data_IF_237615448926
#
_entry.id   IF_237615448926
#
_cell.length_a   1.000
_cell.length_b   1.000
_cell.length_c   1.000
_cell.angle_alpha   90.00
_cell.angle_beta   90.00
_cell.angle_gamma   90.00
#
_symmetry.space_group_name_H-M   'P 1'
#
loop_
_entity.id
_entity.type
_entity.pdbx_description
1 polymer ?
#
# COMPACT_ATOMS: atom_id res chain seq x y z
N UNK A 1 15.52 6.43 65.46
CA UNK A 1 14.08 5.16 64.99
C UNK A 1 15.43 4.44 63.27
N UNK A 2 15.87 3.30 63.79
CA UNK A 2 16.65 2.98 62.59
C UNK A 2 15.28 2.54 61.42
N UNK A 3 15.59 3.13 60.43
CA UNK A 3 14.78 2.87 59.38
C UNK A 3 15.33 1.24 58.98
N UNK A 4 14.89 0.13 59.22
CA UNK A 4 15.07 -1.37 58.85
C UNK A 4 14.62 -1.15 57.82
N UNK A 5 15.93 -0.84 56.33
CA UNK A 5 15.21 -1.09 54.77
C UNK A 5 14.86 -2.71 55.08
N UNK A 6 13.65 -3.36 54.62
CA UNK A 6 12.84 -4.11 54.47
C UNK A 6 13.88 -3.88 52.64
N UNK A 7 14.01 -4.92 52.18
CA UNK A 7 14.65 -5.12 51.05
C UNK A 7 13.03 -5.37 50.61
N UNK A 8 13.13 -4.88 49.18
CA UNK A 8 11.67 -5.14 48.59
C UNK A 8 12.12 -6.54 48.21
N UNK A 9 10.84 -7.52 47.83
CA UNK A 9 11.41 -8.29 47.61
C UNK A 9 11.05 -8.98 45.90
N UNK A 10 10.75 -7.54 45.57
CA UNK A 10 11.17 -8.01 43.97
C UNK A 10 12.04 -7.52 43.50
N UNK A 11 13.04 -6.83 44.07
CA UNK A 11 14.63 -6.62 44.16
C UNK A 11 15.21 -7.70 44.68
N UNK A 12 14.77 -8.73 45.03
CA UNK A 12 15.41 -10.07 46.30
C UNK A 12 15.40 -10.99 44.94
N UNK A 13 14.06 -11.31 44.58
CA UNK A 13 13.94 -11.82 43.39
C UNK A 13 14.75 -11.97 41.68
N UNK A 14 15.00 -10.59 41.02
CA UNK A 14 15.53 -10.65 40.23
C UNK A 14 16.97 -10.85 40.32
N UNK A 15 17.59 -10.12 41.53
CA UNK A 15 18.72 -10.74 42.40
C UNK A 15 19.23 -12.01 41.98
N UNK A 16 18.41 -13.22 43.04
CA UNK A 16 18.30 -14.68 43.01
C UNK A 16 18.34 -14.98 41.51
N UNK A 17 17.37 -14.22 40.04
CA UNK A 17 17.44 -14.77 38.66
C UNK A 17 18.98 -14.24 37.95
N UNK A 18 19.50 -13.09 38.26
CA UNK A 18 20.43 -12.66 38.04
C UNK A 18 21.93 -13.61 38.12
N UNK A 19 21.36 -13.84 39.16
CA UNK A 19 22.71 -14.91 40.02
C UNK A 19 22.69 -16.27 39.24
N UNK A 20 21.61 -16.90 39.43
CA UNK A 20 21.71 -17.77 38.73
C UNK A 20 21.81 -18.37 36.77
N UNK A 21 21.46 -17.50 35.93
CA UNK A 21 21.82 -16.59 34.94
C UNK A 21 23.33 -16.71 34.44
N UNK A 22 23.87 -15.85 35.67
CA UNK A 22 25.55 -15.85 35.98
C UNK A 22 26.28 -17.40 36.11
N UNK A 23 25.62 -17.72 36.74
CA UNK A 23 25.81 -19.40 37.11
C UNK A 23 26.16 -20.35 36.10
N UNK A 24 24.75 -20.24 34.99
CA UNK A 24 24.72 -21.04 33.82
C UNK A 24 25.84 -20.31 32.66
N UNK A 25 25.86 -19.17 32.58
CA UNK A 25 26.93 -18.41 31.52
C UNK A 25 28.54 -18.89 31.97
N UNK A 26 28.69 -19.23 33.05
CA UNK A 26 30.04 -19.73 33.47
C UNK A 26 29.99 -21.25 33.62
N UNK A 27 29.27 -21.79 33.63
CA UNK A 27 28.80 -23.31 33.75
C UNK A 27 29.94 -23.99 32.58
N UNK A 28 30.81 -25.53 33.03
CA UNK A 28 30.93 -26.17 32.08
C UNK A 28 29.94 -26.40 30.80
N UNK A 29 30.35 -26.49 29.84
CA UNK A 29 29.44 -26.68 28.41
C UNK A 29 28.71 -28.09 28.51
N UNK A 30 29.39 -28.70 28.69
CA UNK A 30 28.39 -30.34 28.80
C UNK A 30 27.75 -30.56 30.40
N UNK A 31 27.96 -29.48 31.05
CA UNK A 31 26.82 -29.74 32.63
C UNK A 31 25.75 -29.34 32.26
N UNK A 32 26.26 -27.65 31.18
CA UNK A 32 24.82 -26.93 30.46
C UNK A 32 23.65 -27.33 29.62
N UNK A 33 24.46 -28.36 29.37
CA UNK A 33 24.17 -29.66 28.54
C UNK A 33 23.33 -30.20 28.47
N UNK A 34 23.71 -30.75 30.13
CA UNK A 34 23.03 -31.90 30.87
C UNK A 34 21.55 -31.12 31.48
N UNK A 35 22.02 -29.68 32.35
CA UNK A 35 21.11 -29.07 32.86
C UNK A 35 19.77 -28.52 31.83
N UNK A 36 19.95 -28.34 31.08
CA UNK A 36 19.22 -28.13 29.33
C UNK A 36 18.12 -29.25 29.60
N UNK A 37 18.65 -29.95 29.23
CA UNK A 37 18.03 -31.85 28.92
C UNK A 37 17.32 -32.02 30.15
N UNK A 38 17.53 -31.81 31.16
CA UNK A 38 16.65 -31.83 32.40
C UNK A 38 15.53 -31.11 32.65
N UNK A 39 15.77 -29.96 32.58
CA UNK A 39 14.94 -28.67 32.53
C UNK A 39 14.18 -28.16 31.46
N UNK A 40 14.43 -27.96 30.40
CA UNK A 40 13.74 -27.72 29.17
C UNK A 40 13.68 -28.55 27.88
N UNK A 41 13.58 -29.54 28.07
CA UNK A 41 13.15 -31.05 27.00
C UNK A 41 12.35 -30.03 26.34
N UNK A 42 11.09 -30.01 27.02
CA UNK A 42 9.92 -29.36 26.26
C UNK A 42 10.57 -27.78 25.07
N UNK A 43 11.31 -27.22 25.51
CA UNK A 43 11.18 -25.73 24.86
C UNK A 43 12.42 -26.11 23.59
N UNK A 44 13.58 -27.19 23.88
CA UNK A 44 14.49 -27.83 22.86
C UNK A 44 13.94 -28.44 21.64
N UNK A 45 12.93 -29.16 22.53
CA UNK A 45 12.09 -30.05 21.21
C UNK A 45 10.90 -28.92 20.31
N UNK A 46 10.46 -27.87 21.07
CA UNK A 46 9.92 -27.22 20.26
C UNK A 46 10.92 -26.03 19.11
N UNK A 47 12.02 -25.78 19.45
CA UNK A 47 13.12 -25.19 18.55
C UNK A 47 13.29 -26.08 17.79
N UNK A 48 13.88 -27.81 17.87
CA UNK A 48 14.26 -28.74 16.27
C UNK A 48 13.26 -28.32 15.03
N UNK A 49 11.58 -28.15 15.32
CA UNK A 49 11.07 -28.13 13.93
C UNK A 49 11.73 -27.37 13.08
N UNK A 50 12.38 -26.28 13.67
CA UNK A 50 12.98 -25.11 12.21
C UNK A 50 13.89 -25.41 11.78
N UNK A 51 13.81 -27.48 11.35
CA UNK A 51 14.89 -27.69 9.93
C UNK A 51 16.00 -27.59 10.24
N UNK A 52 17.00 -27.44 11.47
CA UNK A 52 17.93 -27.51 11.25
C UNK A 52 18.79 -28.17 12.50
N UNK A 53 18.21 -29.41 12.22
CA UNK A 53 18.27 -30.69 12.92
C UNK A 53 19.50 -31.14 13.18
N UNK A 54 20.75 -30.39 13.07
CA UNK A 54 21.78 -31.03 13.40
C UNK A 54 23.11 -30.14 14.11
N UNK A 55 22.85 -28.65 14.31
CA UNK A 55 23.66 -27.72 14.58
C UNK A 55 23.21 -27.70 16.14
N UNK A 56 24.61 -27.83 17.04
CA UNK A 56 24.59 -28.17 18.49
C UNK A 56 24.51 -26.22 19.08
N UNK A 57 23.72 -26.44 19.51
CA UNK A 57 23.02 -25.18 20.38
C UNK A 57 24.49 -24.48 20.85
N UNK A 58 24.47 -23.13 20.94
CA UNK A 58 25.41 -22.22 21.35
C UNK A 58 24.72 -22.17 23.24
N UNK A 59 26.70 -21.48 23.85
CA UNK A 59 25.87 -21.68 25.08
C UNK A 59 24.82 -20.63 25.54
N UNK A 60 24.56 -19.54 24.76
CA UNK A 60 24.09 -18.39 24.63
C UNK A 60 22.83 -18.89 24.83
N UNK A 61 22.49 -19.94 23.55
CA UNK A 61 21.34 -20.59 23.57
C UNK A 61 20.20 -21.11 24.33
N UNK A 62 21.48 -21.84 25.11
CA UNK A 62 21.43 -23.12 26.07
C UNK A 62 20.98 -21.95 27.68
N UNK A 63 21.65 -21.36 28.11
CA UNK A 63 21.12 -19.99 28.89
C UNK A 63 19.93 -19.66 29.07
N UNK A 64 19.61 -18.85 27.71
CA UNK A 64 18.18 -19.00 27.35
C UNK A 64 17.40 -19.52 27.47
N UNK A 65 17.48 -21.24 26.63
CA UNK A 65 15.86 -22.19 27.38
C UNK A 65 16.28 -22.27 28.26
N UNK A 66 17.53 -22.45 29.16
CA UNK A 66 17.09 -22.83 30.92
C UNK A 66 15.93 -21.61 31.66
N UNK A 67 16.69 -20.22 31.01
CA UNK A 67 15.59 -19.12 31.83
C UNK A 67 14.54 -19.02 31.42
N UNK A 68 14.19 -19.24 29.63
CA UNK A 68 12.52 -19.59 29.58
C UNK A 68 12.43 -20.76 30.60
N UNK A 69 12.72 -21.84 31.09
CA UNK A 69 11.87 -23.18 31.52
C UNK A 69 11.96 -22.95 32.83
N UNK A 70 13.17 -22.13 33.28
CA UNK A 70 12.96 -21.98 34.72
C UNK A 70 11.70 -20.85 35.27
N UNK A 71 11.81 -19.88 34.51
CA UNK A 71 11.22 -18.06 34.95
C UNK A 71 9.60 -17.98 34.25
N UNK A 72 9.63 -18.94 33.07
CA UNK A 72 8.84 -18.95 32.06
C UNK A 72 9.25 -17.57 30.85
N UNK A 73 8.06 -17.00 29.65
CA UNK A 73 8.43 -16.19 29.34
C UNK A 73 9.01 -16.68 27.94
N UNK A 74 8.85 -15.51 26.72
CA UNK A 74 9.54 -16.34 25.41
C UNK A 74 10.86 -15.78 25.26
N UNK A 75 11.77 -16.64 24.63
CA UNK A 75 12.99 -16.34 24.31
C UNK A 75 13.05 -15.18 23.42
N UNK A 76 14.30 -14.66 23.59
CA UNK A 76 15.14 -13.43 22.45
C UNK A 76 14.46 -13.85 20.95
N UNK A 77 14.54 -15.06 20.30
CA UNK A 77 13.92 -15.26 19.07
C UNK A 77 12.57 -15.17 19.07
N UNK A 78 11.79 -15.80 19.82
CA UNK A 78 10.44 -15.94 19.92
C UNK A 78 9.88 -14.41 20.34
N UNK A 79 9.89 -13.76 21.26
CA UNK A 79 9.74 -12.34 21.12
C UNK A 79 10.38 -11.20 20.46
N UNK A 80 11.53 -11.43 19.50
CA UNK A 80 11.61 -10.53 17.91
C UNK A 80 10.37 -11.16 17.10
N UNK A 81 10.34 -12.74 16.81
CA UNK A 81 8.92 -13.29 15.93
C UNK A 81 7.49 -12.49 16.37
N UNK A 82 6.78 -12.81 18.05
CA UNK A 82 6.04 -11.97 18.13
C UNK A 82 5.72 -10.85 17.63
N UNK A 83 6.83 -9.64 18.47
CA UNK A 83 6.96 -8.12 17.88
C UNK A 83 6.74 -8.08 16.76
N UNK A 84 7.34 -8.81 15.66
CA UNK A 84 7.45 -8.86 13.85
C UNK A 84 5.49 -9.21 13.74
N UNK A 85 5.29 -10.21 14.05
CA UNK A 85 3.86 -10.44 14.16
C UNK A 85 2.81 -9.42 14.32
N UNK A 86 2.96 -8.61 15.59
CA UNK A 86 2.17 -7.65 15.53
C UNK A 86 2.42 -6.76 15.02
N UNK A 87 3.57 -6.12 14.25
CA UNK A 87 3.89 -4.89 13.87
C UNK A 87 3.92 -5.51 12.46
N UNK A 88 3.30 -6.67 11.65
CA UNK A 88 3.37 -7.53 10.25
C UNK A 88 4.02 -7.49 9.49
N UNK A 89 5.44 -7.96 10.05
CA UNK A 89 6.43 -8.37 9.42
C UNK A 89 6.59 -9.72 9.32
N UNK A 90 6.66 -10.12 8.06
CA UNK A 90 6.59 -11.84 7.28
C UNK A 90 7.65 -12.33 8.25
N UNK A 91 8.46 -12.79 8.80
CA UNK A 91 9.85 -12.90 9.48
C UNK A 91 9.61 -14.58 8.68
N UNK A 92 9.36 -15.28 8.22
CA UNK A 92 9.05 -16.66 7.33
C UNK A 92 10.10 -16.05 5.89
N UNK A 93 9.78 -14.87 5.44
CA UNK A 93 9.97 -14.30 4.14
C UNK A 93 11.88 -13.37 4.05
N UNK A 94 12.30 -13.50 5.36
CA UNK A 94 13.34 -12.81 5.72
C UNK A 94 14.80 -13.77 5.63
N UNK A 95 16.00 -13.20 5.60
CA UNK A 95 16.78 -14.27 5.54
C UNK A 95 17.38 -14.98 7.14
N UNK A 96 17.40 -13.88 7.92
CA UNK A 96 17.35 -14.29 9.19
C UNK A 96 17.01 -13.41 10.30
N UNK A 97 16.41 -13.91 11.74
CA UNK A 97 16.33 -12.94 13.16
C UNK A 97 17.03 -11.78 13.35
N UNK A 98 18.14 -11.44 12.75
CA UNK A 98 18.82 -9.81 12.60
C UNK A 98 18.51 -9.21 11.70
N UNK A 99 18.00 -9.04 10.75
CA UNK A 99 17.39 -8.58 9.39
C UNK A 99 16.23 -8.42 10.50
N UNK A 100 15.06 -9.12 11.00
CA UNK A 100 13.82 -9.25 11.77
C UNK A 100 14.07 -7.93 12.73
N UNK A 101 15.03 -8.06 13.70
CA UNK A 101 15.05 -7.39 14.68
C UNK A 101 15.66 -5.82 14.12
N UNK A 102 16.19 -5.71 12.82
CA UNK A 102 16.72 -4.42 12.52
C UNK A 102 15.57 -3.63 11.87
N UNK A 103 14.98 -4.45 10.99
CA UNK A 103 13.23 -3.60 10.67
C UNK A 103 12.38 -3.37 11.92
N UNK A 104 12.32 -3.95 12.93
CA UNK A 104 11.93 -3.85 14.06
C UNK A 104 12.22 -2.47 14.53
N UNK A 105 13.39 -2.18 14.50
CA UNK A 105 13.92 -0.82 15.05
C UNK A 105 13.61 0.24 14.03
N UNK A 106 13.97 0.18 13.15
CA UNK A 106 13.06 0.69 11.89
C UNK A 106 11.95 1.56 12.00
N UNK A 107 10.77 0.35 12.07
CA UNK A 107 9.67 0.61 12.41
C UNK A 107 9.37 1.07 13.63
N UNK A 108 9.95 0.74 14.87
CA UNK A 108 9.65 1.59 15.41
C UNK A 108 10.26 3.26 15.58
N UNK A 109 10.85 3.79 14.73
CA UNK A 109 11.39 5.02 14.18
C UNK A 109 10.65 5.47 13.44
N UNK A 110 9.79 4.61 12.62
CA UNK A 110 8.53 5.42 11.77
C UNK A 110 7.54 5.47 12.77
N UNK A 111 6.77 5.37 13.52
CA UNK A 111 5.76 5.07 15.06
C UNK A 111 6.62 6.74 15.63
N UNK A 112 7.59 7.18 15.28
CA UNK A 112 7.75 8.55 16.13
C UNK A 112 7.74 9.37 15.18
N UNK A 113 7.98 9.25 14.11
CA UNK A 113 7.16 10.41 13.11
C UNK A 113 5.98 10.95 13.07
N UNK A 114 5.86 12.21 12.58
CA UNK A 114 4.30 13.04 12.29
C UNK A 114 4.16 12.48 11.00
N UNK A 115 3.11 12.65 10.72
CA UNK A 115 2.24 12.00 9.66
C UNK A 115 2.66 12.40 8.32
N UNK A 116 3.24 13.82 8.15
CA UNK A 116 3.74 14.62 6.91
C UNK A 116 5.64 13.89 6.89
N UNK A 117 6.22 13.55 8.15
CA UNK A 117 7.19 13.07 7.80
C UNK A 117 7.19 11.34 7.38
N UNK A 118 6.01 10.73 7.34
CA UNK A 118 6.08 9.47 7.25
C UNK A 118 5.40 9.43 5.45
N UNK A 119 4.85 10.65 5.07
CA UNK A 119 4.27 10.78 3.55
C UNK A 119 5.73 11.08 3.04
N UNK A 120 6.60 12.19 3.82
CA UNK A 120 7.62 12.06 2.90
C UNK A 120 8.75 11.49 2.47
N UNK A 121 8.56 10.54 3.50
CA UNK A 121 9.45 8.98 3.43
C UNK A 121 8.87 8.38 2.64
N UNK A 122 7.95 7.92 2.38
CA UNK A 122 6.83 7.10 1.78
C UNK A 122 7.16 7.89 -0.01
N UNK A 123 6.93 9.31 -0.30
CA UNK A 123 7.00 9.66 -1.18
C UNK A 123 8.69 9.22 -1.97
N UNK A 124 9.47 9.56 -1.22
CA UNK A 124 11.25 9.23 -1.63
C UNK A 124 11.52 8.14 -1.50
N UNK A 125 11.11 7.35 -1.18
CA UNK A 125 11.25 5.91 -1.58
C UNK A 125 10.30 5.39 -2.74
N UNK A 126 9.66 6.54 -3.80
CA UNK A 126 9.35 6.42 -4.83
C UNK A 126 7.74 6.20 -4.68
N UNK A 127 6.64 5.92 -3.70
CA UNK A 127 5.85 4.93 -3.58
C UNK A 127 4.82 6.70 -3.32
N UNK A 128 3.19 6.58 -3.78
CA UNK A 128 2.65 7.49 -3.59
C UNK A 128 1.25 7.25 -2.50
N UNK A 129 1.49 7.89 -1.77
CA UNK A 129 0.83 7.80 -0.58
C UNK A 129 -0.64 8.00 -0.68
N UNK A 130 -1.64 7.88 -0.01
CA UNK A 130 -3.45 7.78 -0.30
C UNK A 130 -3.65 9.59 0.89
N UNK A 131 -3.98 10.86 0.08
CA UNK A 131 -4.62 11.62 0.50
C UNK A 131 -4.78 11.60 2.43
N UNK A 132 -5.52 10.91 2.23
CA UNK A 132 -6.46 10.28 3.86
C UNK A 132 -5.63 9.62 4.60
N UNK A 133 -4.46 9.06 4.05
CA UNK A 133 -3.84 8.13 4.81
C UNK A 133 -3.85 8.41 6.68
N UNK A 134 -3.72 7.78 7.42
CA UNK A 134 -3.62 7.91 9.17
C UNK A 134 -2.54 7.80 9.15
N UNK A 135 -1.85 8.11 10.47
CA UNK A 135 -0.38 7.70 10.75
C UNK A 135 -0.11 6.45 10.88
N UNK A 136 -1.38 5.31 11.54
CA UNK A 136 -1.30 3.54 11.25
C UNK A 136 -1.19 3.13 9.95
N UNK A 137 -2.12 3.60 8.99
CA UNK A 137 -2.15 3.24 7.63
C UNK A 137 -0.46 3.75 7.13
N UNK A 138 -0.06 4.85 7.36
CA UNK A 138 1.45 5.46 6.46
C UNK A 138 2.22 4.28 7.21
N UNK A 139 2.65 4.11 9.00
CA UNK A 139 3.74 3.14 9.42
C UNK A 139 2.81 1.65 9.18
N UNK A 140 1.80 1.27 8.28
CA UNK A 140 2.17 0.25 7.78
C UNK A 140 2.61 -0.24 6.38
N UNK A 141 1.84 0.48 5.82
CA UNK A 141 2.42 0.77 4.69
C UNK A 141 3.88 1.19 3.90
N UNK A 142 4.55 1.93 5.26
CA UNK A 142 6.29 2.14 5.07
C UNK A 142 6.63 0.47 5.71
N UNK A 143 6.11 -0.45 6.79
CA UNK A 143 6.65 -1.16 7.27
C UNK A 143 6.52 -2.35 6.03
N UNK A 144 5.49 -2.40 5.45
CA UNK A 144 5.45 -3.29 3.94
C UNK A 144 6.86 -2.76 3.00
N UNK A 145 7.07 -1.93 3.19
CA UNK A 145 8.15 -1.09 2.09
C UNK A 145 9.29 -1.51 2.19
N UNK A 146 9.78 -1.21 3.80
CA UNK A 146 10.80 -1.67 4.53
C UNK A 146 10.93 -3.24 4.26
N UNK A 147 10.14 -4.00 4.56
CA UNK A 147 10.12 -5.60 4.66
C UNK A 147 10.38 -5.96 3.15
N UNK A 148 9.60 -5.76 2.20
CA UNK A 148 10.10 -5.60 0.76
C UNK A 148 11.65 -6.10 0.65
N UNK A 149 12.22 -4.27 0.82
CA UNK A 149 13.51 -4.17 0.55
C UNK A 149 14.67 -5.07 1.48
N UNK A 150 14.31 -5.55 2.49
CA UNK A 150 14.93 -6.49 3.42
C UNK A 150 15.23 -8.29 2.52
N UNK A 151 13.58 -8.28 1.92
CA UNK A 151 13.31 -10.16 1.47
C UNK A 151 14.30 -10.10 0.27
N UNK A 152 14.56 -11.51 0.16
CA UNK A 152 15.56 -12.07 -0.49
C UNK A 152 14.23 -12.07 -1.93
N UNK A 153 15.35 -12.12 -3.06
CA UNK A 153 14.70 -11.47 -4.24
C UNK A 153 13.76 -12.91 -5.07
N UNK A 154 13.91 -13.92 -4.46
CA UNK A 154 12.71 -15.42 -4.19
C UNK A 154 11.72 -15.09 -3.57
N UNK A 155 11.38 -14.35 -2.32
CA UNK A 155 10.60 -14.01 -1.64
C UNK A 155 9.69 -12.97 -2.20
N UNK A 156 10.63 -11.75 -2.45
CA UNK A 156 9.75 -10.61 -3.54
C UNK A 156 8.95 -11.15 -4.89
N UNK A 157 9.68 -12.51 -5.58
CA UNK A 157 9.10 -12.40 -6.83
C UNK A 157 7.88 -13.43 -6.15
N UNK A 158 7.63 -13.91 -5.48
CA UNK A 158 6.53 -14.46 -5.01
C UNK A 158 5.91 -13.53 -4.11
N UNK A 159 6.22 -12.86 -3.49
CA UNK A 159 4.86 -11.34 -3.28
C UNK A 159 4.08 -11.17 -4.53
N UNK A 160 5.15 -10.87 -5.36
CA UNK A 160 4.58 -10.37 -6.45
C UNK A 160 3.86 -10.65 -7.13
N UNK A 161 3.45 -12.35 -7.14
CA UNK A 161 3.07 -13.20 -7.92
C UNK A 161 1.49 -13.55 -7.05
N UNK A 162 1.97 -13.36 -5.99
CA UNK A 162 0.58 -13.50 -4.98
C UNK A 162 -0.31 -12.04 -5.07
N UNK A 163 0.30 -11.02 -5.40
CA UNK A 163 -0.28 -9.71 -5.52
C UNK A 163 -0.68 -9.16 -7.12
N UNK A 164 -0.56 -11.21 -7.83
CA UNK A 164 -0.86 -10.27 -9.08
C UNK A 164 -0.63 -9.43 -9.92
N UNK A 165 1.30 -9.07 -9.58
CA UNK A 165 1.98 -8.28 -10.14
C UNK A 165 2.59 -8.67 -11.56
N UNK A 166 2.73 -8.05 -12.63
CA UNK A 166 3.02 -8.66 -14.01
C UNK A 166 5.05 -8.78 -13.67
N UNK A 167 5.18 -9.82 -12.94
CA UNK A 167 6.88 -9.57 -13.28
C UNK A 167 7.54 -11.18 -14.27
N UNK A 168 8.34 -10.40 -15.45
CA UNK A 168 9.40 -11.31 -15.88
C UNK A 168 10.67 -11.91 -14.33
N UNK A 169 10.79 -12.95 -15.41
CA UNK A 169 11.27 -13.80 -14.44
C UNK A 169 13.31 -13.49 -14.04
N UNK A 170 13.32 -12.52 -15.22
CA UNK A 170 14.68 -11.79 -15.24
C UNK A 170 14.91 -10.35 -13.97
N UNK A 171 13.79 -10.20 -14.17
CA UNK A 171 13.41 -8.90 -12.89
C UNK A 171 14.58 -8.60 -12.30
N UNK A 172 15.44 -7.63 -11.80
CA UNK A 172 16.36 -7.06 -10.64
C UNK A 172 15.68 -6.89 -9.47
N UNK A 173 15.98 -6.79 -8.51
CA UNK A 173 15.44 -5.80 -7.28
C UNK A 173 14.70 -5.04 -7.59
N UNK A 174 15.76 -4.10 -7.93
CA UNK A 174 15.15 -2.82 -8.42
C UNK A 174 14.13 -2.26 -9.07
N UNK A 175 14.16 -3.13 -10.19
CA UNK A 175 12.64 -3.46 -11.07
C UNK A 175 11.55 -3.64 -10.29
N UNK A 176 11.78 -4.41 -9.88
CA UNK A 176 10.33 -5.54 -9.03
C UNK A 176 9.94 -3.99 -8.37
N UNK A 177 10.88 -3.50 -7.24
CA UNK A 177 10.43 -2.79 -5.97
C UNK A 177 9.27 -1.54 -6.83
N UNK A 178 10.50 -1.42 -8.25
CA UNK A 178 10.16 -0.09 -9.23
C UNK A 178 8.12 -0.14 -9.35
N UNK A 179 8.40 -1.27 -10.33
CA UNK A 179 6.63 -2.12 -9.92
C UNK A 179 5.73 -1.80 -9.47
N UNK A 180 6.26 -2.32 -8.06
CA UNK A 180 5.41 -1.61 -6.99
C UNK A 180 4.95 -0.66 -6.44
N UNK A 181 5.89 0.45 -6.69
CA UNK A 181 5.84 1.66 -6.67
C UNK A 181 4.85 2.80 -7.81
N UNK A 182 5.22 2.02 -9.10
CA UNK A 182 4.50 2.41 -9.98
C UNK A 182 2.79 2.05 -9.89
N UNK A 183 2.46 0.85 -9.82
CA UNK A 183 1.04 0.48 -9.11
C UNK A 183 0.88 1.39 -8.15
N UNK A 184 1.20 1.82 -6.97
CA UNK A 184 0.60 2.98 -6.01
C UNK A 184 0.58 3.98 -6.77
N UNK A 185 1.04 4.74 -7.42
CA UNK A 185 0.87 5.86 -8.77
C UNK A 185 -0.56 5.35 -9.34
N UNK A 186 -0.40 4.34 -10.07
CA UNK A 186 -1.64 3.71 -10.81
C UNK A 186 -2.59 4.11 -9.88
N UNK A 187 -2.62 3.79 -8.85
CA UNK A 187 -4.05 3.31 -7.66
C UNK A 187 -4.70 4.66 -7.41
N UNK A 188 -3.64 6.08 -7.77
CA UNK A 188 -3.67 7.85 -7.56
C UNK A 188 -4.11 8.00 -9.14
N UNK A 189 -4.28 7.11 -10.24
CA UNK A 189 -4.70 7.01 -11.42
C UNK A 189 -3.35 8.07 -12.03
N UNK A 190 -1.88 8.21 -11.59
CA UNK A 190 -1.14 9.03 -12.19
C UNK A 190 -0.13 7.99 -12.85
N UNK A 191 0.26 7.94 -13.99
CA UNK A 191 0.99 7.12 -14.45
C UNK A 191 2.21 7.78 -14.69
N UNK A 192 3.05 7.41 -13.27
CA UNK A 192 4.54 8.04 -13.48
C UNK A 192 5.50 7.97 -14.16
N UNK A 193 5.52 6.45 -15.15
CA UNK A 193 6.40 6.44 -16.02
C UNK A 193 6.68 6.53 -17.36
N UNK A 194 4.84 7.59 -17.54
CA UNK A 194 4.67 8.10 -19.46
C UNK A 194 4.73 9.61 -18.82
N UNK A 195 5.37 10.34 -17.71
CA UNK A 195 5.37 11.79 -17.50
C UNK A 195 6.69 11.58 -17.58
N UNK A 196 6.82 13.93 -18.07
CA UNK A 196 8.33 14.08 -18.58
C UNK A 196 9.51 14.12 -16.83
N UNK A 197 8.76 13.80 -15.53
CA UNK A 197 9.82 14.42 -14.50
C UNK A 197 9.66 13.38 -13.62
N UNK A 198 9.67 13.26 -12.35
CA UNK A 198 9.32 12.82 -11.12
C UNK A 198 8.27 13.69 -10.40
N UNK A 199 8.92 14.98 -10.46
CA UNK A 199 8.65 16.23 -9.99
C UNK A 199 7.01 16.55 -10.28
N UNK A 200 6.78 15.93 -11.73
CA UNK A 200 5.76 16.36 -12.00
C UNK A 200 4.84 15.18 -11.69
N UNK A 201 4.94 14.12 -11.52
CA UNK A 201 4.09 13.38 -10.79
C UNK A 201 3.88 13.61 -9.53
N UNK A 202 4.97 14.09 -8.27
CA UNK A 202 4.46 14.64 -7.44
C UNK A 202 3.60 15.75 -7.18
N UNK A 203 3.40 16.79 -8.11
CA UNK A 203 2.87 17.72 -8.25
C UNK A 203 1.88 17.49 -8.60
N UNK A 204 1.57 16.42 -9.44
CA UNK A 204 -0.24 15.74 -9.55
C UNK A 204 -0.74 15.04 -8.43
N UNK A 205 0.29 14.28 -7.83
CA UNK A 205 -0.21 14.03 -6.50
C UNK A 205 -0.87 14.96 -5.75
N UNK A 206 0.09 15.94 -5.32
CA UNK A 206 -0.44 17.09 -4.58
C UNK A 206 -1.51 17.44 -5.30
N UNK A 207 -2.19 17.74 -6.05
CA UNK A 207 -3.17 18.39 -6.51
C UNK A 207 -4.27 17.21 -6.93
N UNK A 208 -4.05 15.86 -7.02
CA UNK A 208 -5.13 15.05 -6.54
C UNK A 208 -5.83 14.72 -5.44
N UNK A 209 -4.62 15.08 -4.29
CA UNK A 209 -4.85 15.03 -2.68
C UNK A 209 -5.86 16.54 -2.58
N UNK A 210 -5.45 17.52 -3.24
CA UNK A 210 -6.42 18.61 -3.29
C UNK A 210 -7.82 18.50 -3.32
N UNK A 211 -7.67 17.75 -4.74
CA UNK A 211 -9.09 17.39 -5.20
C UNK A 211 -9.71 16.17 -3.97
N UNK A 212 -9.57 15.44 -3.84
CA UNK A 212 -9.82 14.92 -2.35
C UNK A 212 -10.58 15.62 -1.41
N UNK A 213 -9.61 16.40 -1.18
CA UNK A 213 -10.17 17.16 0.22
C UNK A 213 -11.72 18.06 -0.38
N UNK A 214 -11.21 18.45 -1.45
CA UNK A 214 -12.45 19.36 -1.71
C UNK A 214 -13.91 18.70 -1.15
N UNK A 215 -15.51 19.70 -1.46
CA UNK A 215 -16.25 18.84 -1.22
C UNK A 215 -16.67 18.45 -2.42
N UNK A 216 -18.28 17.67 -2.53
CA UNK A 216 -18.54 17.52 -3.89
C UNK A 216 -18.82 18.32 -4.85
N UNK A 217 -19.86 19.46 -4.27
CA UNK A 217 -20.05 20.75 -4.50
C UNK A 217 -18.87 21.74 -5.64
N UNK A 218 -17.58 21.13 -4.77
CA UNK A 218 -16.74 22.24 -5.51
C UNK A 218 -16.24 21.74 -6.74
N UNK A 219 -16.17 20.37 -6.39
CA UNK A 219 -15.92 19.37 -7.65
C UNK A 219 -16.72 19.47 -8.98
N UNK A 220 -17.91 19.47 -8.56
CA UNK A 220 -19.38 19.52 -9.62
C UNK A 220 -18.49 21.08 -10.47
N UNK A 221 -18.35 22.26 -9.74
CA UNK A 221 -18.39 23.30 -9.87
C UNK A 221 -17.02 23.29 -10.73
N UNK A 222 -15.87 22.83 -10.53
CA UNK A 222 -14.27 22.47 -11.34
C UNK A 222 -14.66 21.86 -12.43
N UNK A 223 -15.37 20.90 -12.48
CA UNK A 223 -15.89 19.96 -13.90
C UNK A 223 -16.72 20.90 -14.97
N UNK A 224 -17.42 21.57 -14.49
CA UNK A 224 -18.21 22.70 -14.99
C UNK A 224 -17.53 23.69 -15.91
N UNK A 225 -16.56 24.14 -14.94
CA UNK A 225 -15.80 25.13 -15.46
C UNK A 225 -14.54 24.60 -16.66
N UNK A 226 -14.65 23.28 -16.77
CA UNK A 226 -13.98 22.69 -17.27
C UNK A 226 -14.65 22.15 -19.00
N UNK A 227 -16.17 22.14 -18.56
CA UNK A 227 -16.92 21.90 -19.94
C UNK A 227 -16.89 20.11 -19.39
N UNK A 228 -16.77 19.34 -18.40
CA UNK A 228 -17.23 18.26 -18.18
C UNK A 228 -18.22 17.77 -17.60
N UNK A 229 -19.08 17.07 -17.91
CA UNK A 229 -20.70 16.72 -18.03
C UNK A 229 -20.53 15.83 -16.56
N UNK A 230 -20.37 16.15 -15.57
CA UNK A 230 -20.45 16.38 -14.15
C UNK A 230 -21.66 15.68 -13.39
N UNK A 231 -22.89 15.82 -14.37
CA UNK A 231 -24.12 15.23 -14.01
C UNK A 231 -24.02 13.82 -14.42
N UNK A 232 -23.13 13.52 -15.16
CA UNK A 232 -23.03 12.17 -15.26
C UNK A 232 -22.21 11.14 -13.94
N UNK A 233 -21.24 12.36 -13.98
CA UNK A 233 -20.13 11.96 -12.89
C UNK A 233 -21.21 11.78 -11.15
N UNK A 234 -21.22 10.17 -11.14
CA UNK A 234 -22.00 9.99 -9.88
C UNK A 234 -21.36 10.34 -8.08
N UNK A 235 -20.22 9.74 -7.70
CA UNK A 235 -19.76 9.57 -6.67
C UNK A 235 -18.95 11.10 -6.70
N UNK A 236 -18.63 11.26 -5.92
CA UNK A 236 -17.17 12.52 -5.37
C UNK A 236 -16.02 11.63 -5.34
N UNK A 237 -15.80 10.02 -5.89
CA UNK A 237 -14.80 9.52 -6.41
C UNK A 237 -14.50 9.70 -7.82
N UNK A 238 -15.86 9.32 -8.05
CA UNK A 238 -15.68 9.71 -9.74
C UNK A 238 -15.25 10.55 -10.15
N UNK A 239 -15.88 11.96 -9.27
CA UNK A 239 -15.60 13.26 -9.77
C UNK A 239 -14.16 13.45 -9.41
N UNK A 240 -13.27 13.09 -8.90
CA UNK A 240 -12.00 12.93 -8.23
C UNK A 240 -11.55 12.23 -9.59
N UNK A 241 -11.66 10.83 -9.95
CA UNK A 241 -11.02 10.15 -10.54
C UNK A 241 -10.99 11.02 -11.97
N UNK A 242 -11.62 11.71 -12.28
CA UNK A 242 -12.10 12.24 -13.67
C UNK A 242 -11.68 13.19 -13.65
N UNK A 243 -11.71 13.91 -12.75
CA UNK A 243 -10.79 15.68 -12.47
C UNK A 243 -9.38 14.78 -12.46
N UNK A 244 -8.92 14.14 -12.05
CA UNK A 244 -7.53 13.91 -11.93
C UNK A 244 -6.81 13.24 -13.47
N UNK A 245 -7.64 13.12 -14.19
CA UNK A 245 -7.32 11.90 -15.52
C UNK A 245 -7.08 13.25 -16.29
N UNK A 246 -8.11 14.37 -16.46
CA UNK A 246 -8.19 15.24 -17.11
C UNK A 246 -6.66 16.01 -16.70
N UNK A 247 -6.65 16.93 -15.27
CA UNK A 247 -5.02 17.07 -15.08
C UNK A 247 -4.19 16.56 -15.49
N UNK A 248 -3.89 14.64 -15.09
CA UNK A 248 -2.60 14.27 -15.87
C UNK A 248 -2.78 13.79 -17.28
N UNK A 249 -3.64 14.22 -18.47
CA UNK A 249 -3.67 14.70 -19.52
C UNK A 249 -3.00 16.10 -20.04
N UNK A 250 -3.12 16.88 -19.10
CA UNK A 250 -2.63 18.09 -18.99
C UNK A 250 -1.26 18.45 -19.37
N UNK A 251 -0.65 17.06 -18.45
CA UNK A 251 0.74 16.96 -17.66
C UNK A 251 1.63 16.29 -18.81
N UNK A 252 0.92 15.62 -19.59
CA UNK A 252 1.18 14.33 -20.70
C UNK A 252 2.30 15.11 -21.71
N UNK A 253 3.17 14.49 -22.44
CA UNK A 253 3.84 15.01 -23.62
C UNK A 253 2.61 14.82 -24.67
N UNK A 254 3.07 15.27 -25.68
CA UNK A 254 2.12 15.22 -27.04
C UNK A 254 2.13 13.74 -27.47
N UNK A 255 3.58 13.29 -27.88
CA UNK A 255 3.17 11.77 -28.22
C UNK A 255 2.87 11.15 -27.59
N UNK A 256 2.53 11.52 -25.73
CA UNK A 256 2.16 10.37 -25.28
C UNK A 256 0.53 10.68 -25.01
N UNK A 257 0.22 11.37 -25.35
CA UNK A 257 -1.44 12.05 -25.53
C UNK A 257 -1.75 11.18 -26.48
N UNK A 258 -1.07 11.21 -27.51
CA UNK A 258 -1.46 10.80 -28.90
C UNK A 258 -1.34 9.43 -28.58
N UNK A 259 -0.53 8.48 -27.87
CA UNK A 259 -0.79 7.07 -27.68
C UNK A 259 -1.81 7.13 -26.75
N UNK A 260 -2.33 7.74 -25.90
CA UNK A 260 -3.50 7.52 -24.73
C UNK A 260 -4.59 7.48 -25.84
N UNK A 261 -4.74 8.73 -26.54
CA UNK A 261 -6.12 8.57 -27.46
C UNK A 261 -6.17 7.43 -28.41
N UNK A 262 -4.92 7.17 -29.02
CA UNK A 262 -5.02 5.76 -29.74
C UNK A 262 -5.74 4.31 -29.02
N UNK A 263 -5.30 4.36 -27.69
CA UNK A 263 -5.01 3.34 -27.03
C UNK A 263 -6.80 3.47 -26.69
N UNK A 264 -7.54 4.52 -26.27
CA UNK A 264 -8.58 4.81 -25.77
C UNK A 264 -10.13 5.01 -26.68
N UNK A 265 -9.33 5.27 -28.21
CA UNK A 265 -10.15 5.61 -28.80
C UNK A 265 -10.06 4.84 -30.11
N UNK A 266 -9.49 3.31 -30.63
CA UNK A 266 -9.17 2.68 -31.63
C UNK A 266 -10.20 3.23 -33.12
N UNK A 267 -11.10 3.36 -32.84
CA UNK A 267 -12.18 3.73 -34.12
C UNK A 267 -12.00 4.90 -34.45
N UNK A 268 -10.97 5.71 -34.60
CA UNK A 268 -10.74 6.99 -35.06
C UNK A 268 -9.57 7.17 -35.94
N UNK A 269 -9.84 6.93 -36.86
CA UNK A 269 -9.04 6.82 -38.35
C UNK A 269 -8.45 8.37 -38.52
N UNK A 270 -9.16 9.40 -38.40
CA UNK A 270 -9.00 10.97 -38.34
C UNK A 270 -8.11 11.74 -37.42
N UNK A 271 -7.26 11.13 -36.45
CA UNK A 271 -5.97 11.40 -35.66
C UNK A 271 -4.82 11.83 -36.33
N UNK A 272 -4.51 11.01 -37.45
CA UNK A 272 -3.50 11.15 -38.34
C UNK A 272 -3.37 11.81 -39.37
N UNK A 273 -4.68 12.58 -39.81
CA UNK A 273 -4.63 13.59 -40.56
C UNK A 273 -5.10 15.03 -39.98
N UNK A 274 -4.75 15.54 -38.83
CA UNK A 274 -4.76 16.63 -38.28
C UNK A 274 -3.58 17.10 -38.57
N UNK A 275 -2.65 17.63 -39.86
CA UNK A 275 -1.99 18.03 -40.13
C UNK A 275 -1.32 19.33 -39.57
N UNK A 276 -0.71 19.13 -38.05
CA UNK A 276 -0.31 20.22 -37.04
C UNK A 276 1.04 21.51 -37.32
N UNK A 277 -0.13 22.31 -37.65
CA UNK A 277 0.30 23.50 -37.58
C UNK A 277 0.20 24.34 -36.44
N UNK A 278 -0.39 24.11 -35.62
CA UNK A 278 -0.79 24.59 -33.89
C UNK A 278 -1.01 23.55 -33.16
N UNK A 279 0.36 22.82 -32.58
CA UNK A 279 0.21 21.78 -31.47
C UNK A 279 -0.09 22.55 -30.46
N UNK A 280 -0.91 23.57 -29.77
CA UNK A 280 -1.89 24.24 -28.77
C UNK A 280 -3.45 23.91 -29.16
N UNK A 281 -3.50 23.62 -30.39
CA UNK A 281 -4.63 23.78 -30.62
C UNK A 281 -5.39 22.71 -30.85
N UNK A 282 -4.06 21.55 -31.22
CA UNK A 282 -3.88 20.36 -31.62
C UNK A 282 -4.38 19.47 -29.98
N UNK A 283 -3.36 19.87 -29.31
CA UNK A 283 -3.41 19.22 -27.67
C UNK A 283 -5.02 19.39 -27.40
N UNK A 284 -5.37 20.33 -27.18
CA UNK A 284 -6.70 20.78 -26.55
C UNK A 284 -7.69 19.64 -27.39
N UNK A 285 -7.52 19.39 -28.65
CA UNK A 285 -8.52 18.38 -29.60
C UNK A 285 -8.21 17.37 -29.10
N UNK A 286 -7.31 16.57 -28.59
CA UNK A 286 -7.04 15.21 -27.82
C UNK A 286 -7.27 15.23 -26.84
N UNK A 287 -7.24 16.36 -25.92
CA UNK A 287 -8.04 16.30 -24.72
C UNK A 287 -9.12 16.28 -24.58
N UNK A 288 -10.00 17.20 -25.24
CA UNK A 288 -11.56 16.36 -25.86
C UNK A 288 -11.72 14.94 -25.92
N UNK A 289 -11.27 14.71 -26.81
CA UNK A 289 -11.43 13.44 -26.97
C UNK A 289 -11.41 12.09 -26.02
N UNK A 290 -10.09 12.13 -25.27
CA UNK A 290 -10.25 11.82 -24.41
C UNK A 290 -11.01 11.72 -23.16
N UNK A 291 -11.63 13.28 -22.84
CA UNK A 291 -12.55 13.18 -21.74
C UNK A 291 -14.10 12.76 -22.57
N UNK A 292 -14.35 12.78 -23.61
CA UNK A 292 -15.54 12.05 -24.22
C UNK A 292 -15.35 10.56 -23.67
N UNK A 293 -13.76 9.76 -24.61
CA UNK A 293 -13.91 8.56 -24.09
C UNK A 293 -13.76 8.10 -22.87
N UNK A 294 -13.50 8.94 -21.77
CA UNK A 294 -13.80 8.50 -20.33
C UNK A 294 -15.36 8.70 -20.10
N UNK A 295 -16.35 9.46 -20.47
CA UNK A 295 -17.75 9.85 -20.48
C UNK A 295 -18.52 8.62 -21.21
N UNK A 296 -17.90 7.85 -22.60
CA UNK A 296 -18.49 7.17 -22.82
C UNK A 296 -18.30 5.07 -22.09
N UNK A 297 -16.98 5.25 -21.62
CA UNK A 297 -16.27 4.68 -20.37
C UNK A 297 -17.51 4.42 -19.34
N UNK A 298 -18.00 5.60 -18.80
CA UNK A 298 -18.99 5.64 -17.66
C UNK A 298 -20.37 5.51 -18.38
N UNK A 299 -20.33 5.90 -19.06
CA UNK A 299 -22.39 5.65 -19.65
C UNK A 299 -22.64 4.21 -20.02
N UNK A 300 -20.93 3.61 -20.73
CA UNK A 300 -21.26 2.01 -20.25
C UNK A 300 -21.15 1.16 -19.17
N UNK A 301 -20.29 1.71 -18.36
CA UNK A 301 -20.47 0.99 -17.22
C UNK A 301 -21.73 1.00 -16.56
N UNK A 302 -23.22 1.98 -16.72
CA UNK A 302 -24.09 2.11 -16.35
C UNK A 302 -25.28 2.03 -17.08
N UNK A 303 -25.11 1.04 -18.63
CA UNK A 303 -25.74 -0.10 -19.51
C UNK A 303 -26.05 1.06 -20.47
N UNK A 304 -25.36 2.29 -20.25
CA UNK A 304 -25.73 3.04 -21.51
C UNK A 304 -25.09 2.99 -22.77
N UNK A 305 -25.72 2.36 -24.01
CA UNK A 305 -25.68 2.21 -24.90
C UNK A 305 -24.31 3.59 -26.14
N UNK A 306 -23.44 2.88 -26.28
CA UNK A 306 -22.83 3.60 -27.13
C UNK A 306 -23.34 4.40 -28.47
N UNK A 307 -24.48 3.79 -29.20
CA UNK A 307 -25.71 4.03 -29.60
C UNK A 307 -25.83 5.44 -29.99
N UNK A 308 -26.02 6.45 -28.79
CA UNK A 308 -26.64 7.42 -28.60
C UNK A 308 -25.83 8.52 -29.07
N UNK A 309 -26.19 9.47 -30.20
CA UNK A 309 -25.05 10.02 -30.96
C UNK A 309 -25.00 11.40 -30.44
N UNK A 310 -25.85 11.86 -29.46
CA UNK A 310 -25.89 12.86 -28.64
C UNK A 310 -25.55 13.21 -27.19
N UNK A 311 -24.40 13.71 -26.65
CA UNK A 311 -24.02 13.63 -25.41
C UNK A 311 -25.06 14.17 -24.66
N UNK A 312 -25.47 14.87 -24.68
CA UNK A 312 -27.12 15.70 -24.13
C UNK A 312 -27.57 14.48 -23.79
N UNK A 313 -28.13 14.18 -24.43
CA UNK A 313 -29.19 12.65 -23.90
C UNK A 313 -28.67 11.93 -23.53
N UNK A 314 -27.22 11.36 -23.92
CA UNK A 314 -27.00 10.59 -22.90
C UNK A 314 -26.78 10.99 -21.34
N UNK A 315 -26.29 11.93 -21.01
CA UNK A 315 -26.11 12.53 -19.90
C UNK A 315 -28.00 12.72 -19.19
N UNK A 316 -28.58 12.81 -20.40
CA UNK A 316 -30.06 13.33 -19.46
C UNK A 316 -30.38 11.81 -19.41
N UNK A 317 -30.22 10.84 -20.29
CA UNK A 317 -30.45 9.12 -20.00
C UNK A 317 -30.07 9.61 -18.43
N UNK A 318 -28.67 9.54 -18.24
CA UNK A 318 -27.79 9.16 -17.43
C UNK A 318 -28.25 9.45 -15.58
N UNK A 319 -28.84 11.00 -15.80
CA UNK A 319 -29.40 11.29 -15.18
C UNK A 319 -30.98 10.66 -14.32
N UNK A 320 -31.62 10.15 -15.48
CA UNK A 320 -32.94 9.61 -15.21
C UNK A 320 -32.33 8.29 -14.75
N UNK A 321 -31.93 7.01 -15.06
CA UNK A 321 -31.27 6.12 -15.03
C UNK A 321 -30.61 5.83 -12.80
N UNK A 322 -29.76 7.20 -12.57
CA UNK A 322 -29.60 7.76 -11.45
C UNK A 322 -30.93 7.78 -10.48
N UNK A 323 -31.29 8.48 -11.26
CA UNK A 323 -32.92 8.52 -10.37
C UNK A 323 -33.66 7.78 -10.25
N UNK A 324 -33.65 6.72 -11.11
CA UNK A 324 -34.46 5.41 -10.69
C UNK A 324 -33.68 4.70 -9.48
N UNK A 325 -32.37 4.46 -9.47
CA UNK A 325 -31.57 3.30 -8.96
C UNK A 325 -31.88 4.24 -7.21
N UNK A 326 -32.27 5.26 -6.76
CA UNK A 326 -32.30 6.29 -5.74
C UNK A 326 -33.61 5.73 -5.66
N UNK A 327 -34.82 5.63 -5.99
CA UNK A 327 -35.88 4.77 -6.23
C UNK A 327 -36.27 3.72 -5.03
N UNK A 328 -37.44 3.81 -4.33
CA UNK A 328 -38.07 2.42 -3.61
C UNK A 328 -38.55 1.81 -4.52
N UNK A 329 -38.40 0.46 -4.14
CA UNK A 329 -39.42 -0.25 -5.48
C UNK A 329 -41.19 0.32 -4.96
N UNK A 330 -41.41 0.69 -4.38
CA UNK A 330 -42.86 1.03 -4.34
C UNK A 330 -42.59 2.05 -5.65
N UNK A 331 -41.89 3.09 -5.55
CA UNK A 331 -41.88 4.44 -6.55
C UNK A 331 -41.46 4.29 -8.08
N UNK A 332 -40.80 2.54 -7.74
CA UNK A 332 -40.33 2.70 -9.37
C UNK A 332 -41.82 1.44 -9.69
N UNK A 333 -42.26 1.13 -9.10
CA UNK A 333 -43.76 0.75 -9.81
C UNK A 333 -44.74 1.70 -10.13
N UNK A 334 -44.60 2.61 -9.45
CA UNK A 334 -45.81 4.18 -10.13
C UNK A 334 -45.25 4.99 -11.29
N UNK A 335 -43.53 5.09 -11.12
CA UNK A 335 -43.46 5.64 -12.64
C UNK A 335 -43.42 4.49 -13.58
N UNK A 336 -43.41 3.05 -13.19
CA UNK A 336 -43.59 2.45 -14.47
C UNK A 336 -44.74 2.04 -14.96
N UNK A 337 -45.67 2.39 -14.00
CA UNK A 337 -47.25 2.17 -13.84
C UNK A 337 -47.69 3.73 -14.89
N UNK A 338 -46.69 4.70 -14.73
CA UNK A 338 -47.23 6.17 -15.44
C UNK A 338 -46.65 5.83 -16.67
N UNK A 339 -45.59 5.56 -17.06
CA UNK A 339 -44.48 5.02 -18.44
C UNK A 339 -45.10 4.80 -19.66
N UNK A 340 -46.41 3.50 -18.84
CA UNK A 340 -47.13 2.64 -20.03
C UNK A 340 -48.71 3.13 -19.85
#
# INVERSE_FOLDING_TARGET
>A
GSARGGEDPERAEIVARLKQVFFWKVMPMAALQAECRSLASSVVESSADAGDHGRALGREELVEALTVATWGGLTKNESVRARCREKGIPVQRLVNLEQASRLLEQVADLEKKSLSELKSEYKRRGFAPEARATKEVMVRSLTEVLSCEEMPLSGLRELCKERRLSITGDMRRNEILHSMAVRSWDARHIPVDRLPSYTVACGLLDQADRLEAKHASDLRADCRKRDLPFDALGEKKDLVACLTHVVVWGQLAFDELQNEVAARCPASDDVRDLGLKVERGARKVLEDRLVRSLLLEFWRSKGIDERIPDDRVATDLFREIGRFEGMSLSELRREHAHLG
#
